data_IF_303327279919
#
_entry.id   IF_303327279919
#
_cell.length_a   1.000
_cell.length_b   1.000
_cell.length_c   1.000
_cell.angle_alpha   90.00
_cell.angle_beta   90.00
_cell.angle_gamma   90.00
#
_symmetry.space_group_name_H-M   'P 1'
#
loop_
_entity.id
_entity.type
_entity.pdbx_description
1 polymer ?
#
# COMPACT_ATOMS: atom_id res chain seq x y z
N UNK A 1 21.97 -1.15 -7.05
CA UNK A 1 22.55 -1.90 -7.43
C UNK A 1 21.50 -2.98 -6.66
N UNK A 2 20.28 -3.14 -6.94
CA UNK A 2 19.20 -3.60 -5.67
C UNK A 2 18.32 -3.47 -6.65
N UNK A 3 18.00 -4.36 -7.33
CA UNK A 3 17.03 -4.68 -8.15
C UNK A 3 16.19 -5.91 -7.94
N UNK A 4 15.19 -5.32 -6.84
CA UNK A 4 14.15 -6.47 -6.68
C UNK A 4 13.37 -6.36 -7.31
N UNK A 5 12.88 -7.72 -8.00
CA UNK A 5 12.37 -7.87 -9.01
C UNK A 5 10.76 -7.75 -8.52
N UNK A 6 9.76 -6.85 -9.17
CA UNK A 6 8.46 -6.58 -9.43
C UNK A 6 7.75 -7.38 -10.40
N UNK A 7 7.06 -8.85 -9.89
CA UNK A 7 6.64 -9.51 -10.40
C UNK A 7 5.43 -8.76 -11.92
N UNK A 8 6.26 -8.60 -13.42
CA UNK A 8 4.79 -8.32 -13.87
C UNK A 8 4.01 -9.23 -14.52
N UNK A 9 3.00 -9.67 -13.93
CA UNK A 9 1.70 -9.44 -14.09
C UNK A 9 0.74 -8.95 -13.12
N UNK A 10 -0.44 -8.17 -13.95
CA UNK A 10 -1.98 -8.11 -13.07
C UNK A 10 -2.04 -7.09 -11.59
N UNK A 11 -0.88 -7.30 -11.20
CA UNK A 11 -0.82 -6.83 -9.75
C UNK A 11 0.13 -5.99 -9.47
N UNK A 12 -0.18 -4.49 -10.46
CA UNK A 12 0.54 -3.40 -10.02
C UNK A 12 0.62 -2.77 -8.84
N UNK A 13 1.35 -1.96 -8.40
CA UNK A 13 1.03 -1.57 -6.78
C UNK A 13 0.04 -0.40 -7.32
N UNK A 14 -0.93 -0.17 -6.70
CA UNK A 14 -2.19 0.30 -6.76
C UNK A 14 -2.47 1.68 -6.31
N UNK A 15 -1.53 2.80 -7.04
CA UNK A 15 -1.76 4.05 -6.48
C UNK A 15 -2.04 4.73 -7.56
N UNK A 16 -3.29 5.42 -7.35
CA UNK A 16 -4.43 6.90 -8.28
C UNK A 16 -3.60 6.92 -9.33
N UNK A 17 -3.75 7.33 -10.46
CA UNK A 17 -3.01 8.09 -11.40
C UNK A 17 -3.03 9.34 -10.69
N UNK A 18 -1.77 9.86 -9.74
CA UNK A 18 -1.54 11.03 -9.45
C UNK A 18 -0.58 11.67 -10.67
N UNK A 19 -0.88 12.98 -10.99
CA UNK A 19 -0.09 13.50 -11.76
C UNK A 19 0.61 14.48 -10.85
N UNK A 20 2.02 13.82 -10.60
CA UNK A 20 2.46 14.68 -9.70
C UNK A 20 4.21 14.79 -9.76
N UNK A 21 4.87 16.10 -10.20
CA UNK A 21 6.24 15.76 -10.54
C UNK A 21 6.80 16.67 -11.83
N UNK A 22 7.81 17.53 -11.57
CA UNK A 22 7.95 18.27 -12.53
C UNK A 22 9.36 17.43 -14.05
N UNK A 23 9.47 18.21 -15.41
CA UNK A 23 10.37 17.47 -15.98
C UNK A 23 11.69 17.21 -15.84
N UNK A 24 11.60 15.50 -15.17
CA UNK A 24 13.59 16.17 -14.76
C UNK A 24 13.87 16.49 -16.46
N UNK A 25 15.20 16.58 -16.21
CA UNK A 25 16.33 17.02 -17.22
C UNK A 25 16.72 15.18 -17.61
N UNK A 26 16.16 15.36 -19.32
CA UNK A 26 15.99 13.66 -19.61
C UNK A 26 17.26 12.43 -18.84
N UNK A 27 16.53 11.31 -18.19
CA UNK A 27 17.26 9.96 -19.38
C UNK A 27 16.00 9.07 -18.97
N UNK A 28 14.84 9.26 -18.23
CA UNK A 28 14.04 7.93 -17.39
C UNK A 28 12.87 7.91 -17.05
N UNK A 29 12.05 8.98 -17.73
CA UNK A 29 10.75 8.37 -17.37
C UNK A 29 9.98 8.38 -19.03
N UNK A 30 9.44 6.86 -18.35
CA UNK A 30 8.95 5.68 -19.40
C UNK A 30 7.15 5.64 -19.64
N UNK A 31 6.46 6.91 -20.32
CA UNK A 31 5.51 7.14 -20.42
C UNK A 31 4.72 7.93 -19.07
N UNK A 32 4.90 8.36 -17.76
CA UNK A 32 4.77 9.09 -16.84
C UNK A 32 4.41 10.28 -17.27
N UNK A 33 2.49 10.57 -16.99
CA UNK A 33 2.09 12.26 -17.08
C UNK A 33 2.58 12.76 -15.78
N UNK A 34 3.70 13.58 -16.57
CA UNK A 34 4.47 14.57 -15.49
C UNK A 34 3.33 15.85 -15.63
N UNK A 35 3.51 16.29 -13.96
CA UNK A 35 2.88 17.54 -13.36
C UNK A 35 3.98 18.57 -13.75
N UNK A 36 3.50 19.69 -14.65
CA UNK A 36 4.23 21.40 -14.36
C UNK A 36 3.57 22.19 -13.96
N UNK A 37 4.54 21.98 -12.86
CA UNK A 37 3.20 23.70 -11.93
C UNK A 37 3.17 24.87 -12.45
N UNK A 38 4.54 25.45 -13.87
CA UNK A 38 3.83 26.25 -14.19
C UNK A 38 3.21 26.40 -15.62
N UNK A 39 2.53 25.70 -16.23
CA UNK A 39 0.81 25.33 -16.13
C UNK A 39 -0.21 25.67 -15.53
N UNK A 40 -0.15 25.49 -14.12
CA UNK A 40 -1.42 25.94 -13.46
C UNK A 40 -1.16 27.33 -13.11
N UNK A 41 -2.18 28.28 -13.09
CA UNK A 41 -2.48 29.32 -13.18
C UNK A 41 -2.41 29.56 -11.44
N UNK A 42 -3.01 28.72 -10.80
CA UNK A 42 -3.04 28.65 -9.22
C UNK A 42 -1.54 28.04 -8.19
N UNK A 43 -0.92 27.52 -9.36
CA UNK A 43 0.56 26.96 -8.63
C UNK A 43 1.32 28.01 -8.04
N UNK A 44 1.79 28.08 -6.58
CA UNK A 44 2.54 29.02 -6.53
C UNK A 44 3.90 27.92 -5.60
N UNK A 45 4.88 28.35 -6.07
CA UNK A 45 6.68 27.36 -5.34
C UNK A 45 6.30 28.20 -4.09
N UNK A 46 6.99 27.11 -3.11
CA UNK A 46 6.80 27.38 -1.52
C UNK A 46 8.44 28.12 -1.87
N UNK A 47 9.07 29.26 -1.21
CA UNK A 47 10.29 29.33 -1.76
C UNK A 47 11.13 28.68 -0.45
N UNK A 48 12.49 28.06 -1.15
CA UNK A 48 13.57 27.37 -0.29
C UNK A 48 12.99 26.18 0.11
N UNK A 49 11.33 25.50 -0.23
CA UNK A 49 11.16 24.35 0.38
C UNK A 49 11.41 23.24 -0.19
N UNK A 50 12.05 22.16 -0.15
CA UNK A 50 12.63 20.78 -0.59
C UNK A 50 11.53 19.76 -0.10
N UNK A 51 11.58 18.45 -0.53
CA UNK A 51 11.57 17.08 0.05
C UNK A 51 12.34 16.52 -0.31
N UNK A 52 12.68 15.17 0.33
CA UNK A 52 13.62 14.06 0.45
C UNK A 52 13.22 12.78 1.14
N UNK A 53 12.39 11.86 0.59
CA UNK A 53 11.88 10.93 0.61
C UNK A 53 12.76 9.77 -0.03
N UNK A 54 12.72 8.41 1.24
CA UNK A 54 13.01 7.39 1.16
C UNK A 54 11.83 6.43 1.32
N UNK A 55 11.62 5.27 0.37
CA UNK A 55 10.83 4.16 1.16
C UNK A 55 11.44 3.09 1.22
N UNK A 56 10.24 1.94 1.33
CA UNK A 56 10.82 0.82 2.67
C UNK A 56 11.54 0.00 1.38
N UNK A 57 11.02 -0.14 0.20
CA UNK A 57 11.50 -0.67 -0.53
C UNK A 57 12.63 -0.44 -0.84
N UNK A 58 13.40 1.01 -0.79
CA UNK A 58 14.57 1.30 -1.13
C UNK A 58 14.56 2.37 -2.29
N UNK A 59 13.57 2.70 -2.84
CA UNK A 59 13.25 3.84 -3.51
C UNK A 59 13.34 5.48 -2.56
N UNK A 60 14.06 6.03 -3.73
CA UNK A 60 14.21 7.31 -3.26
C UNK A 60 13.32 8.39 -4.32
N UNK A 61 13.40 9.65 -3.90
CA UNK A 61 12.69 10.47 -4.77
C UNK A 61 12.92 11.97 -3.96
N UNK A 62 13.30 13.16 -4.79
CA UNK A 62 13.57 14.22 -4.09
C UNK A 62 13.23 15.37 -5.06
N UNK A 63 12.70 16.79 -4.88
CA UNK A 63 12.96 18.06 -5.44
C UNK A 63 12.13 18.82 -4.80
N UNK A 64 11.61 20.00 -5.55
CA UNK A 64 10.98 21.40 -4.91
C UNK A 64 9.73 21.16 -4.26
N UNK A 65 8.71 22.06 -3.48
CA UNK A 65 7.71 22.02 -3.17
C UNK A 65 6.76 23.39 -4.01
N UNK A 66 5.57 22.99 -4.54
CA UNK A 66 4.72 24.16 -4.98
C UNK A 66 3.36 23.84 -3.91
N UNK A 67 2.72 25.31 -3.90
CA UNK A 67 1.62 24.64 -3.52
C UNK A 67 0.55 25.01 -4.53
N UNK A 68 -0.57 24.56 -4.92
CA UNK A 68 -1.47 24.18 -5.90
C UNK A 68 -2.84 23.87 -5.24
N UNK A 69 -3.97 23.78 -6.38
CA UNK A 69 -5.15 23.29 -6.39
C UNK A 69 -5.40 21.86 -6.75
N UNK A 70 -5.61 20.86 -5.60
CA UNK A 70 -5.27 19.77 -5.93
C UNK A 70 -7.33 19.42 -5.61
N UNK A 71 -7.43 18.67 -6.54
CA UNK A 71 -9.41 18.30 -6.60
C UNK A 71 -8.92 16.60 -7.27
N UNK A 72 -10.38 15.79 -6.76
CA UNK A 72 -9.78 14.28 -6.35
C UNK A 72 -11.38 13.55 -6.86
N UNK A 73 -11.44 13.16 -8.00
CA UNK A 73 -12.82 12.21 -8.91
C UNK A 73 -13.77 13.22 -9.11
N UNK A 74 -14.98 13.21 -8.78
CA UNK A 74 -16.12 13.94 -9.09
C UNK A 74 -16.36 14.94 -7.52
N UNK A 75 -15.66 14.80 -7.06
CA UNK A 75 -15.76 15.50 -5.57
C UNK A 75 -15.82 17.29 -6.03
N UNK A 76 -16.91 17.98 -5.21
CA UNK A 76 -17.41 19.11 -5.64
C UNK A 76 -16.20 19.69 -4.88
N UNK A 77 -15.33 19.66 -4.16
CA UNK A 77 -14.31 20.48 -3.46
C UNK A 77 -13.28 20.58 -3.78
N UNK A 78 -12.27 21.62 -3.83
CA UNK A 78 -10.86 21.56 -3.91
C UNK A 78 -9.52 21.66 -2.88
N UNK A 79 -8.99 21.41 -2.92
CA UNK A 79 -7.69 22.09 -1.73
C UNK A 79 -6.57 23.10 -2.36
N UNK A 80 -6.19 24.10 -1.27
CA UNK A 80 -5.11 24.31 -1.68
C UNK A 80 -4.00 23.33 -0.82
N UNK A 81 -3.48 22.44 -1.25
CA UNK A 81 -2.18 21.29 -0.84
C UNK A 81 -0.71 22.02 -1.62
N UNK A 82 0.23 21.04 -0.49
CA UNK A 82 1.74 20.75 -0.81
C UNK A 82 2.06 19.94 -1.69
N UNK A 83 2.62 20.13 -3.15
CA UNK A 83 2.65 19.29 -4.47
C UNK A 83 4.29 19.14 -3.87
N UNK A 84 5.14 17.65 -3.69
CA UNK A 84 6.30 17.74 -3.77
C UNK A 84 6.31 17.22 -5.01
N UNK A 85 7.39 17.91 -5.73
CA UNK A 85 7.32 17.84 -7.60
C UNK A 85 8.81 17.32 -7.56
N UNK A 86 8.94 16.01 -7.64
CA UNK A 86 10.01 15.59 -8.26
C UNK A 86 10.49 15.83 -8.86
N UNK A 87 12.09 15.92 -8.65
CA UNK A 87 13.76 16.54 -9.85
C UNK A 87 14.47 15.26 -10.07
N UNK A 88 14.28 14.45 -8.70
CA UNK A 88 15.07 12.93 -9.07
C UNK A 88 14.09 12.06 -8.46
N UNK A 89 14.10 11.06 -9.16
CA UNK A 89 13.63 9.77 -9.22
C UNK A 89 14.49 8.29 -8.71
N UNK A 90 14.33 7.64 -8.28
CA UNK A 90 14.93 6.20 -8.29
C UNK A 90 14.40 5.51 -9.60
N UNK A 91 15.10 4.38 -10.31
CA UNK A 91 14.94 3.46 -11.07
C UNK A 91 13.72 2.98 -10.52
N UNK A 92 13.28 2.13 -9.58
CA UNK A 92 12.22 1.15 -9.16
C UNK A 92 10.95 2.19 -9.19
N UNK A 93 10.61 3.64 -9.39
CA UNK A 93 9.63 4.29 -9.44
C UNK A 93 9.80 4.24 -11.06
N UNK A 94 10.93 4.86 -12.04
CA UNK A 94 10.31 4.70 -13.02
C UNK A 94 9.95 3.83 -14.03
N UNK A 95 10.14 2.56 -13.46
CA UNK A 95 9.76 1.33 -14.26
C UNK A 95 8.36 1.06 -14.62
N UNK A 96 7.49 2.12 -13.74
CA UNK A 96 6.36 1.93 -13.59
C UNK A 96 6.11 2.95 -14.70
N UNK A 97 5.19 2.46 -15.61
CA UNK A 97 4.98 3.42 -16.82
C UNK A 97 3.58 4.79 -16.55
N UNK A 98 2.34 3.42 -15.88
CA UNK A 98 1.28 4.18 -15.37
C UNK A 98 1.58 4.96 -13.78
N UNK A 99 2.70 4.75 -12.98
CA UNK A 99 2.35 5.44 -11.81
C UNK A 99 2.99 6.89 -12.41
N UNK A 100 2.23 8.03 -12.26
CA UNK A 100 2.66 9.50 -12.27
C UNK A 100 3.12 10.23 -10.83
N UNK A 101 2.78 9.39 -9.49
CA UNK A 101 3.18 10.01 -8.11
C UNK A 101 2.73 9.06 -7.36
N UNK A 102 2.97 9.59 -6.19
CA UNK A 102 2.34 8.84 -4.49
C UNK A 102 1.41 9.60 -3.79
N UNK A 103 0.38 9.16 -3.49
CA UNK A 103 -0.46 10.44 -3.00
C UNK A 103 -0.88 9.94 -0.95
N UNK A 104 -0.14 10.41 -0.19
CA UNK A 104 0.33 10.04 0.55
C UNK A 104 -1.12 9.56 1.92
N UNK A 105 -1.30 8.79 2.52
CA UNK A 105 -2.66 8.30 3.11
C UNK A 105 -1.92 8.12 4.90
N UNK A 106 -0.95 9.11 4.77
CA UNK A 106 -0.57 8.65 6.73
C UNK A 106 -1.10 9.97 7.69
N UNK A 107 -1.15 10.05 8.51
CA UNK A 107 -1.34 11.19 9.38
C UNK A 107 -0.59 12.32 9.68
N UNK A 108 0.26 11.81 9.07
CA UNK A 108 1.49 13.44 8.50
C UNK A 108 2.43 14.23 9.36
N UNK A 109 2.88 13.63 10.23
CA UNK A 109 4.35 13.48 11.20
C UNK A 109 4.85 13.05 10.36
N UNK A 110 5.45 12.08 8.99
CA UNK A 110 6.54 11.65 8.29
C UNK A 110 6.65 12.57 6.98
N UNK A 111 6.04 14.59 6.99
CA UNK A 111 6.58 14.69 6.08
C UNK A 111 7.39 15.38 6.06
N UNK A 112 8.22 15.21 4.82
CA UNK A 112 9.72 15.10 4.14
C UNK A 112 10.16 16.19 4.02
N UNK A 113 9.07 17.65 3.70
CA UNK A 113 9.33 19.08 4.00
C UNK A 113 10.10 19.48 4.54
N UNK A 114 10.98 20.31 4.31
CA UNK A 114 12.20 21.56 4.57
C UNK A 114 12.29 22.72 4.29
N UNK A 115 12.37 23.55 4.57
CA UNK A 115 12.64 23.39 6.10
C UNK A 115 11.25 23.28 7.50
N UNK A 116 10.08 24.27 6.37
CA UNK A 116 8.83 24.21 7.22
C UNK A 116 7.53 22.82 6.70
N UNK A 117 7.62 21.89 7.26
CA UNK A 117 6.97 20.96 7.54
C UNK A 117 5.34 21.51 6.69
N UNK A 118 4.90 20.48 5.56
CA UNK A 118 3.26 21.04 5.58
C UNK A 118 2.16 20.19 6.29
N UNK A 119 1.58 20.94 6.35
CA UNK A 119 0.07 20.01 6.82
C UNK A 119 -0.10 18.38 5.92
N UNK A 120 -0.21 17.19 6.21
CA UNK A 120 -0.88 16.12 5.86
C UNK A 120 -2.10 16.48 4.71
N UNK A 121 -2.20 16.04 3.30
CA UNK A 121 -3.50 15.86 2.75
C UNK A 121 -4.89 15.35 3.59
N UNK A 122 -4.68 15.01 4.74
CA UNK A 122 -5.57 14.49 5.87
C UNK A 122 -6.32 15.93 6.77
N UNK A 123 -5.26 16.42 6.87
CA UNK A 123 -5.40 17.59 8.09
C UNK A 123 -6.26 18.30 7.32
N UNK A 124 -5.57 18.60 5.83
CA UNK A 124 -6.39 20.07 4.97
C UNK A 124 -7.03 19.50 4.45
N UNK A 125 -7.90 17.94 4.49
CA UNK A 125 -8.84 17.76 3.01
C UNK A 125 -9.97 16.92 4.07
N UNK A 126 -9.65 16.25 5.13
CA UNK A 126 -10.60 15.58 5.98
C UNK A 126 -11.91 16.62 6.90
N UNK A 127 -11.29 17.78 7.24
CA UNK A 127 -12.31 18.47 7.91
C UNK A 127 -13.61 19.01 6.29
N UNK A 128 -13.34 19.34 5.45
CA UNK A 128 -14.06 19.68 4.32
C UNK A 128 -14.73 18.33 4.12
N UNK A 129 -14.66 16.72 4.22
CA UNK A 129 -15.84 15.88 3.77
C UNK A 129 -16.87 15.97 4.85
N UNK A 130 -18.28 15.41 4.41
CA UNK A 130 -19.70 15.18 4.84
C UNK A 130 -19.21 14.64 5.81
N UNK A 131 -18.38 13.56 6.28
CA UNK A 131 -17.69 12.66 7.21
C UNK A 131 -16.50 12.44 7.07
N UNK A 132 -15.72 12.37 8.14
CA UNK A 132 -14.05 11.91 8.23
C UNK A 132 -13.43 11.06 7.88
N UNK A 133 -13.98 10.16 6.69
CA UNK A 133 -13.43 8.73 6.10
C UNK A 133 -13.30 8.74 4.99
N UNK A 134 -12.27 7.82 4.35
CA UNK A 134 -12.20 7.42 3.15
C UNK A 134 -12.50 5.87 3.10
N UNK A 135 -12.72 5.45 2.20
CA UNK A 135 -12.46 3.92 1.84
C UNK A 135 -11.62 3.48 0.32
N UNK A 136 -11.47 2.46 1.13
CA UNK A 136 -10.45 1.56 -0.40
C UNK A 136 -10.94 -0.08 -0.44
N UNK A 137 -11.71 -0.01 -1.82
CA UNK A 137 -12.20 -1.35 -2.55
C UNK A 137 -11.26 -1.68 -3.62
N UNK A 138 -10.00 -2.40 -3.60
CA UNK A 138 -9.71 -2.66 -4.80
C UNK A 138 -9.80 -4.30 -5.07
N UNK A 139 -9.38 -4.28 -6.04
CA UNK A 139 -10.15 -5.52 -6.77
C UNK A 139 -9.44 -6.43 -7.87
N UNK A 140 -9.05 -7.67 -7.71
CA UNK A 140 -8.08 -8.99 -8.52
C UNK A 140 -8.70 -8.29 -10.01
N UNK A 141 -8.27 -7.72 -10.93
CA UNK A 141 -9.02 -7.85 -12.29
C UNK A 141 -10.44 -6.95 -12.36
N UNK A 142 -10.45 -5.74 -11.39
CA UNK A 142 -11.36 -5.05 -11.71
C UNK A 142 -11.59 -3.67 -11.46
N UNK A 143 -12.25 -3.33 -11.51
CA UNK A 143 -12.60 -1.71 -11.01
C UNK A 143 -12.37 -1.13 -9.87
N UNK A 144 -11.32 -0.41 -9.35
CA UNK A 144 -10.91 -0.26 -7.98
C UNK A 144 -11.21 1.43 -7.72
N UNK A 145 -12.23 1.08 -6.07
CA UNK A 145 -12.41 2.28 -5.76
C UNK A 145 -12.14 3.16 -4.62
N UNK A 146 -11.73 4.62 -4.67
CA UNK A 146 -11.32 5.19 -3.74
C UNK A 146 -12.42 5.92 -3.13
N UNK A 147 -13.23 5.87 -2.04
CA UNK A 147 -14.26 7.24 -1.77
C UNK A 147 -13.46 8.24 -0.50
N UNK A 148 -14.19 9.44 -0.56
CA UNK A 148 -13.91 10.37 0.17
C UNK A 148 -15.29 11.08 0.66
N UNK A 149 -15.38 10.66 2.35
CA UNK A 149 -16.56 11.23 2.79
C UNK A 149 -17.84 10.49 2.80
N UNK A 150 -17.67 9.54 2.67
CA UNK A 150 -19.13 8.38 2.57
C UNK A 150 -18.48 6.80 2.41
N UNK A 151 -19.08 5.86 2.82
CA UNK A 151 -18.61 4.62 2.30
C UNK A 151 -19.38 4.58 1.06
N UNK A 152 -19.04 4.01 0.32
CA UNK A 152 -19.34 3.36 -1.30
C UNK A 152 -20.55 2.49 -1.54
N UNK A 153 -21.37 2.98 -2.69
CA UNK A 153 -22.70 1.85 -2.31
C UNK A 153 -22.75 0.97 -3.02
N UNK A 154 -23.05 -0.32 -2.36
CA UNK A 154 -23.33 -2.04 -2.75
C UNK A 154 -21.76 -2.20 -2.94
N UNK A 155 -20.67 -1.67 -2.25
CA UNK A 155 -19.01 -2.33 -2.17
C UNK A 155 -18.84 -3.54 -1.34
N UNK A 156 -19.83 -3.57 -0.92
CA UNK A 156 -19.08 -4.87 0.32
C UNK A 156 -20.42 -5.53 0.96
N UNK A 157 -20.53 -6.89 1.57
CA UNK A 157 -21.19 -7.47 1.92
C UNK A 157 -21.51 -7.86 3.93
N UNK A 158 -22.18 -8.09 4.26
CA UNK A 158 -22.49 -8.29 5.42
C UNK A 158 -21.74 -7.19 6.46
N UNK A 159 -21.62 -7.05 7.92
CA UNK A 159 -21.50 -5.88 9.04
C UNK A 159 -19.80 -5.50 8.33
N UNK A 160 -19.50 -4.47 8.70
CA UNK A 160 -18.17 -3.62 9.06
C UNK A 160 -17.96 -3.60 10.18
N UNK A 161 -16.81 -4.45 10.70
CA UNK A 161 -16.31 -4.81 12.15
C UNK A 161 -15.35 -3.60 12.05
N UNK A 162 -15.26 -2.91 13.04
CA UNK A 162 -14.14 -1.61 13.79
C UNK A 162 -13.68 -2.02 14.56
N UNK A 163 -12.27 -1.70 14.47
CA UNK A 163 -11.29 -1.78 16.12
C UNK A 163 -10.55 -0.77 15.61
N UNK A 164 -10.12 0.30 17.24
CA UNK A 164 -9.40 1.10 17.12
C UNK A 164 -8.00 0.95 16.48
N UNK A 165 -7.55 1.93 16.11
CA UNK A 165 -6.15 2.18 16.01
C UNK A 165 -5.39 2.41 17.14
N UNK A 166 -4.20 1.90 16.95
CA UNK A 166 -2.79 1.92 18.04
C UNK A 166 -2.97 3.19 18.61
N UNK A 167 -2.97 3.41 19.76
CA UNK A 167 -2.37 4.86 20.51
C UNK A 167 -1.05 5.36 20.32
N UNK A 168 -1.11 6.87 19.58
CA UNK A 168 0.12 7.29 18.98
C UNK A 168 0.70 6.75 17.82
N UNK A 169 0.06 6.06 17.36
CA UNK A 169 0.92 5.26 16.04
C UNK A 169 0.15 6.56 15.07
N UNK A 170 1.19 6.79 14.24
CA UNK A 170 1.16 7.53 12.86
C UNK A 170 0.86 7.53 11.39
N UNK A 171 0.68 5.85 11.45
CA UNK A 171 0.31 5.45 10.65
C UNK A 171 -0.95 4.30 10.84
N UNK A 172 -1.86 3.87 9.59
CA UNK A 172 -3.29 3.11 9.88
C UNK A 172 -3.37 1.77 10.89
N UNK A 173 -2.15 1.50 12.10
CA UNK A 173 -2.42 0.46 12.72
C UNK A 173 -2.76 -0.38 13.87
N UNK A 174 -3.08 -1.73 13.26
CA UNK A 174 -4.18 -2.20 13.50
C UNK A 174 -3.67 -3.36 14.72
N UNK A 175 -4.36 -3.53 15.43
CA UNK A 175 -4.17 -5.19 16.00
C UNK A 175 -4.60 -6.57 15.71
N UNK A 176 -3.92 -7.62 15.84
CA UNK A 176 -4.29 -9.03 15.24
C UNK A 176 -4.24 -9.83 16.31
N UNK A 177 -4.98 -10.42 16.75
CA UNK A 177 -4.39 -11.86 17.63
C UNK A 177 -3.86 -13.20 17.49
N UNK A 178 -3.77 -13.51 15.71
CA UNK A 178 -3.05 -14.47 15.66
C UNK A 178 -3.33 -14.56 13.87
N UNK A 179 -3.36 -15.86 13.23
CA UNK A 179 -3.17 -16.18 11.81
C UNK A 179 -4.21 -17.67 12.06
N UNK A 180 -4.11 -17.92 10.98
CA UNK A 180 -4.93 -19.37 10.47
C UNK A 180 -4.11 -19.40 8.83
N UNK A 181 -3.59 -20.72 8.98
CA UNK A 181 -2.80 -21.09 7.85
C UNK A 181 -4.07 -22.65 6.96
N UNK A 182 -3.87 -22.53 6.20
CA UNK A 182 -4.95 -24.20 5.23
C UNK A 182 -5.51 -25.16 5.98
N UNK A 183 -6.63 -24.22 7.20
CA UNK A 183 -7.43 -24.77 7.46
C UNK A 183 -6.85 -25.28 9.02
N UNK A 184 -5.66 -25.04 9.64
CA UNK A 184 -5.14 -25.09 10.86
C UNK A 184 -5.69 -24.53 12.18
N UNK A 185 -5.37 -24.87 12.64
CA UNK A 185 -6.17 -24.31 14.14
C UNK A 185 -5.20 -23.01 14.23
N UNK A 186 -6.31 -21.92 15.41
CA UNK A 186 -5.36 -20.64 15.58
C UNK A 186 -4.40 -21.17 15.75
N UNK A 187 -3.28 -19.92 15.23
CA UNK A 187 -2.07 -19.65 15.70
C UNK A 187 -1.70 -18.37 16.29
N UNK A 188 -2.01 -18.65 18.02
CA UNK A 188 -1.90 -17.27 18.54
C UNK A 188 -0.57 -16.65 18.29
N UNK A 189 -0.78 -15.52 18.05
CA UNK A 189 0.32 -14.76 17.85
C UNK A 189 -0.19 -13.29 17.74
N UNK A 190 0.22 -12.20 19.12
CA UNK A 190 0.12 -10.81 18.88
C UNK A 190 1.04 -9.91 17.64
N UNK A 191 0.20 -9.52 17.00
CA UNK A 191 0.59 -9.04 15.49
C UNK A 191 0.45 -7.39 15.40
N UNK A 192 1.10 -6.54 15.46
CA UNK A 192 0.63 -5.04 15.16
C UNK A 192 0.94 -5.02 13.43
N UNK A 193 0.03 -4.55 12.84
CA UNK A 193 0.81 -4.24 11.26
C UNK A 193 -0.13 -2.90 10.90
N UNK A 194 0.61 -2.22 10.30
CA UNK A 194 0.19 -1.18 9.11
C UNK A 194 -0.61 -1.45 8.16
N UNK A 195 -1.71 -1.08 7.66
CA UNK A 195 -2.31 -1.34 6.61
C UNK A 195 -2.26 -0.25 5.33
N UNK A 196 -1.27 -0.68 4.98
CA UNK A 196 -0.81 0.22 3.92
C UNK A 196 -0.94 -0.33 2.40
N UNK A 197 -1.65 0.52 1.48
CA UNK A 197 -2.08 0.36 0.26
C UNK A 197 -1.12 0.89 -0.89
N UNK A 198 0.26 0.97 -0.52
CA UNK A 198 1.02 1.37 -0.62
C UNK A 198 2.61 0.55 -0.95
N UNK A 199 2.18 -0.56 -0.13
CA UNK A 199 2.58 -2.06 -0.22
C UNK A 199 1.97 -2.96 -1.11
N UNK A 200 2.69 -3.68 -2.21
CA UNK A 200 1.72 -4.74 -2.88
C UNK A 200 1.67 -6.16 -2.35
N UNK A 201 2.73 -6.39 -0.96
CA UNK A 201 2.31 -7.60 -0.77
C UNK A 201 1.82 -7.31 0.70
N UNK A 202 1.72 -8.79 1.52
CA UNK A 202 1.73 -9.12 2.94
C UNK A 202 3.23 -8.97 3.65
N UNK A 203 3.54 -8.34 4.23
CA UNK A 203 5.28 -8.21 5.30
C UNK A 203 4.91 -8.38 6.66
N UNK A 204 5.32 -10.02 6.87
CA UNK A 204 5.09 -10.85 8.43
C UNK A 204 6.39 -10.96 9.25
N UNK A 205 6.33 -11.06 10.22
CA UNK A 205 7.63 -11.71 10.43
C UNK A 205 7.99 -13.26 10.11
N UNK A 206 9.45 -13.54 9.98
CA UNK A 206 9.91 -14.66 9.37
C UNK A 206 9.26 -16.40 9.75
N UNK A 207 8.75 -16.32 11.16
CA UNK A 207 8.02 -17.59 11.48
C UNK A 207 6.57 -17.56 11.23
N UNK A 208 6.11 -16.70 11.03
CA UNK A 208 4.74 -16.78 10.30
C UNK A 208 4.76 -17.23 9.04
N UNK A 209 6.03 -16.23 8.13
CA UNK A 209 6.11 -16.72 6.77
C UNK A 209 6.33 -17.91 6.31
N UNK A 210 6.84 -18.56 7.08
CA UNK A 210 8.03 -19.70 7.09
C UNK A 210 7.01 -20.62 7.15
N UNK A 211 6.20 -20.80 8.68
CA UNK A 211 4.76 -21.51 8.74
C UNK A 211 3.76 -21.50 7.69
N UNK A 212 3.53 -20.59 6.69
CA UNK A 212 2.85 -20.40 5.61
C UNK A 212 3.34 -21.57 4.81
N UNK A 213 4.67 -20.68 4.33
CA UNK A 213 5.03 -21.66 3.29
C UNK A 213 5.73 -23.15 3.38
N UNK A 214 5.89 -23.79 4.67
CA UNK A 214 5.72 -25.20 5.45
C UNK A 214 4.85 -25.67 4.59
N UNK A 215 3.48 -24.98 4.07
CA UNK A 215 2.11 -25.86 3.36
C UNK A 215 2.20 -26.00 2.05
N UNK A 216 3.37 -24.91 1.08
CA UNK A 216 3.02 -24.82 -0.07
C UNK A 216 4.16 -25.80 -0.21
N UNK A 217 3.88 -27.21 -1.47
CA UNK A 217 4.66 -27.80 -1.48
C UNK A 217 5.63 -27.07 -3.30
N UNK A 218 7.19 -27.14 -2.75
CA UNK A 218 8.46 -26.66 -3.29
C UNK A 218 8.92 -25.43 -2.85
N UNK A 219 8.36 -24.45 -2.33
CA UNK A 219 8.47 -23.28 -1.97
C UNK A 219 9.88 -23.25 -1.11
N UNK A 220 10.51 -22.07 -1.57
CA UNK A 220 11.86 -21.76 -1.03
C UNK A 220 11.91 -20.29 -0.89
N UNK A 221 13.03 -19.91 0.18
CA UNK A 221 13.74 -18.13 -0.42
C UNK A 221 14.58 -18.12 -1.29
N UNK A 222 14.34 -17.25 -2.56
CA UNK A 222 15.63 -17.18 -3.35
C UNK A 222 15.94 -15.94 -3.09
N UNK A 223 17.34 -16.62 -3.13
CA UNK A 223 18.23 -14.90 -2.80
C UNK A 223 18.31 -13.93 -3.77
N UNK A 224 18.00 -14.44 -4.83
CA UNK A 224 17.76 -13.19 -6.31
C UNK A 224 16.34 -12.15 -6.03
N UNK A 225 15.93 -12.37 -5.80
CA UNK A 225 14.60 -12.03 -5.61
C UNK A 225 14.23 -11.53 -4.43
N UNK A 226 15.04 -12.13 -3.40
CA UNK A 226 14.60 -11.70 -1.84
C UNK A 226 13.68 -12.15 -1.36
N UNK A 227 12.95 -13.21 -2.07
CA UNK A 227 11.35 -13.37 -1.34
C UNK A 227 11.19 -14.86 -1.54
N UNK A 228 10.29 -14.97 -0.72
CA UNK A 228 9.60 -15.92 -1.00
C UNK A 228 9.41 -16.88 -2.21
N UNK A 229 9.11 -18.15 -2.66
CA UNK A 229 8.94 -18.25 -3.82
C UNK A 229 8.63 -19.67 -4.24
N UNK A 230 7.85 -19.80 -4.94
CA UNK A 230 6.95 -21.49 -5.35
C UNK A 230 6.63 -21.98 -7.05
N UNK A 231 6.55 -23.07 -7.29
CA UNK A 231 6.18 -23.46 -8.23
C UNK A 231 4.71 -22.94 -9.08
N UNK A 232 4.90 -22.10 -9.67
CA UNK A 232 3.35 -21.40 -10.18
C UNK A 232 2.02 -22.48 -10.33
N UNK A 233 1.78 -23.91 -10.73
CA UNK A 233 1.06 -24.69 -10.12
C UNK A 233 0.87 -25.22 -9.01
N UNK A 234 1.42 -25.08 -7.95
CA UNK A 234 1.59 -25.16 -6.64
C UNK A 234 -0.18 -25.07 -6.11
N UNK A 235 -0.51 -25.82 -5.12
CA UNK A 235 -1.94 -25.69 -4.45
C UNK A 235 -1.11 -23.97 -3.94
N UNK A 236 -2.20 -22.88 -3.49
CA UNK A 236 -1.54 -21.66 -2.32
C UNK A 236 -3.01 -21.83 -0.98
N UNK A 237 -2.76 -22.16 -0.51
CA UNK A 237 -3.48 -22.41 1.07
C UNK A 237 -4.08 -20.81 1.02
N UNK A 238 -5.46 -20.36 1.45
CA UNK A 238 -5.89 -19.65 2.46
C UNK A 238 -4.84 -19.37 3.72
N UNK A 239 -5.18 -17.09 3.81
CA UNK A 239 -4.46 -17.16 4.75
C UNK A 239 -5.61 -15.98 5.81
N UNK A 240 -5.57 -16.43 6.86
CA UNK A 240 -6.68 -15.43 7.40
C UNK A 240 -5.95 -14.88 8.86
N UNK A 241 -6.28 -13.78 8.63
CA UNK A 241 -5.73 -13.03 9.99
C UNK A 241 -6.89 -12.83 10.63
N UNK A 242 -6.73 -13.18 12.05
CA UNK A 242 -7.54 -12.53 13.61
C UNK A 242 -7.37 -11.12 13.76
N UNK A 243 -8.15 -10.89 13.57
CA UNK A 243 -8.54 -8.92 13.94
C UNK A 243 -8.99 -8.74 15.13
N UNK A 244 -7.91 -7.99 16.15
CA UNK A 244 -8.98 -8.33 17.70
C UNK A 244 -7.99 -6.77 17.99
N UNK A 245 -8.86 -6.33 18.82
CA UNK A 245 -8.98 -4.58 19.84
C UNK A 245 -7.88 -5.30 21.29
N UNK A 246 -8.21 -6.16 21.21
CA UNK A 246 -7.80 -6.87 22.90
C UNK A 246 -6.33 -7.55 23.05
N UNK A 247 -6.21 -8.25 21.68
CA UNK A 247 -5.44 -9.55 21.38
C UNK A 247 -5.93 -10.64 22.07
N UNK A 248 -7.22 -10.76 22.54
CA UNK A 248 -7.60 -11.95 23.05
C UNK A 248 -8.73 -12.61 22.30
N UNK A 249 -9.20 -11.61 21.87
CA UNK A 249 -10.44 -11.87 21.40
C UNK A 249 -10.93 -11.54 19.52
N UNK A 250 -10.96 -12.38 18.88
CA UNK A 250 -10.90 -12.13 17.89
C UNK A 250 -12.62 -11.95 16.97
N UNK A 251 -12.38 -10.30 16.28
CA UNK A 251 -13.81 -9.22 16.37
C UNK A 251 -13.55 -9.79 14.75
N UNK A 252 -13.13 -10.20 13.71
CA UNK A 252 -13.48 -10.40 12.31
C UNK A 252 -12.07 -11.42 12.53
N UNK A 253 -12.21 -12.30 11.23
CA UNK A 253 -11.39 -13.18 10.66
C UNK A 253 -11.66 -12.27 8.81
N UNK A 254 -10.22 -12.03 8.77
CA UNK A 254 -10.10 -10.91 7.15
C UNK A 254 -9.33 -12.86 6.34
N UNK A 255 -9.72 -12.96 5.82
CA UNK A 255 -9.42 -14.28 5.12
C UNK A 255 -9.12 -14.35 3.27
N UNK A 256 -7.53 -14.21 3.10
CA UNK A 256 -7.26 -13.74 2.23
C UNK A 256 -7.22 -14.77 0.98
N UNK A 257 -7.50 -15.19 -0.15
CA UNK A 257 -7.82 -16.33 -0.47
C UNK A 257 -5.95 -16.63 -1.16
N UNK A 258 -5.96 -18.23 -1.49
CA UNK A 258 -4.78 -18.32 -1.76
C UNK A 258 -4.63 -17.60 -3.26
N UNK A 259 -5.17 -17.81 -3.87
CA UNK A 259 -4.75 -17.30 -5.13
C UNK A 259 -4.39 -16.16 -5.43
N UNK A 260 -4.91 -15.13 -4.42
CA UNK A 260 -4.63 -13.67 -3.89
C UNK A 260 -3.00 -13.50 -3.68
N UNK A 261 -2.58 -14.66 -2.73
CA UNK A 261 -1.15 -14.75 -2.78
C UNK A 261 -0.50 -15.32 -3.54
N UNK A 262 -0.59 -15.54 -4.71
CA UNK A 262 0.37 -16.08 -5.89
C UNK A 262 0.09 -14.27 -6.93
N UNK A 263 1.32 -13.66 -6.34
CA UNK A 263 2.00 -12.67 -7.17
C UNK A 263 2.11 -12.40 -8.09
N UNK A 264 2.85 -13.28 -8.64
CA UNK A 264 3.26 -13.68 -10.24
C UNK A 264 3.98 -14.32 -10.54
N UNK A 265 4.58 -15.19 -12.10
CA UNK A 265 5.19 -15.84 -12.26
C UNK A 265 6.78 -14.72 -12.25
N UNK A 266 7.72 -14.57 -12.19
CA UNK A 266 8.98 -14.68 -11.92
C UNK A 266 9.90 -14.88 -13.77
N UNK A 267 9.19 -13.37 -14.23
CA UNK A 267 9.82 -12.92 -15.70
C UNK A 267 10.96 -12.36 -15.43
N UNK A 268 12.17 -12.57 -15.05
CA UNK A 268 13.35 -12.23 -15.45
C UNK A 268 14.57 -12.72 -16.50
N UNK A 269 14.92 -12.22 -17.52
CA UNK A 269 15.84 -12.34 -18.70
C UNK A 269 16.59 -12.77 -18.70
N UNK A 270 17.20 -13.09 -16.99
CA UNK A 270 18.41 -13.40 -16.51
C UNK A 270 18.30 -14.80 -16.15
N UNK A 271 17.11 -15.22 -15.84
CA UNK A 271 17.05 -16.25 -14.79
C UNK A 271 16.28 -17.58 -15.12
N UNK A 272 16.68 -18.61 -16.43
CA UNK A 272 15.77 -19.22 -17.22
C UNK A 272 15.57 -20.80 -16.51
N UNK A 273 16.32 -20.94 -15.27
CA UNK A 273 16.24 -22.17 -14.06
C UNK A 273 14.85 -21.66 -13.37
N UNK A 274 14.77 -20.05 -13.51
CA UNK A 274 13.38 -19.59 -13.08
C UNK A 274 12.14 -19.63 -13.03
N UNK A 275 12.37 -19.98 -14.42
CA UNK A 275 10.79 -20.18 -15.08
C UNK A 275 10.03 -21.00 -14.54
N UNK A 276 8.31 -20.93 -14.76
CA UNK A 276 7.96 -21.90 -14.04
C UNK A 276 7.27 -21.89 -12.42
N UNK A 277 8.21 -20.66 -11.31
CA UNK A 277 7.81 -19.98 -10.46
C UNK A 277 7.58 -18.77 -10.02
N UNK A 278 6.66 -18.68 -9.16
CA UNK A 278 6.09 -17.30 -8.77
C UNK A 278 6.60 -16.78 -7.79
N UNK A 279 6.34 -15.48 -7.57
CA UNK A 279 6.72 -14.92 -6.12
C UNK A 279 5.29 -15.09 -5.40
N UNK A 280 5.44 -15.02 -3.72
CA UNK A 280 4.15 -14.95 -3.53
C UNK A 280 4.10 -13.81 -2.82
N UNK A 281 2.74 -13.58 -2.45
CA UNK A 281 2.05 -12.47 -1.82
C UNK A 281 2.18 -12.18 0.01
N UNK A 282 3.13 -13.01 0.61
CA UNK A 282 3.29 -12.78 2.23
C UNK A 282 4.82 -13.36 1.89
N UNK A 283 5.52 -12.20 2.25
CA UNK A 283 6.73 -11.96 2.78
C UNK A 283 7.71 -11.24 3.68
N UNK A 284 8.91 -11.62 3.90
CA UNK A 284 9.63 -11.49 5.14
C UNK A 284 9.64 -9.79 5.48
N UNK A 285 9.21 -9.26 6.45
CA UNK A 285 9.52 -7.81 6.87
C UNK A 285 10.77 -7.95 6.89
N UNK A 286 11.06 -6.45 6.26
CA UNK A 286 12.78 -6.28 6.49
C UNK A 286 13.00 -6.05 8.11
N UNK A 287 12.03 -5.85 8.69
CA UNK A 287 12.90 -5.31 10.44
C UNK A 287 11.64 -6.23 11.24
N UNK A 288 12.10 -7.00 11.87
CA UNK A 288 10.94 -7.49 12.84
C UNK A 288 10.05 -6.85 13.87
N UNK A 289 8.83 -6.93 13.57
CA UNK A 289 7.99 -6.30 14.32
C UNK A 289 7.45 -5.24 13.48
N UNK A 290 8.14 -4.67 12.12
CA UNK A 290 7.37 -3.58 11.45
C UNK A 290 6.04 -4.62 10.18
N UNK A 291 5.52 -4.84 10.50
CA UNK A 291 4.65 -5.34 9.93
C UNK A 291 3.93 -4.67 9.05
N UNK A 292 3.22 -5.52 7.73
CA UNK A 292 2.23 -4.32 7.04
C UNK A 292 1.55 -5.12 6.21
N UNK A 293 0.51 -5.01 5.49
CA UNK A 293 -0.76 -5.55 5.43
C UNK A 293 -1.17 -4.95 4.11
N UNK A 294 -0.44 -4.79 2.97
CA UNK A 294 -0.78 -4.09 1.79
C UNK A 294 -1.69 -5.09 0.72
N UNK A 295 -1.64 -4.41 -0.44
CA UNK A 295 -2.54 -4.58 -1.52
C UNK A 295 -3.33 -6.36 -1.07
N UNK A 296 -2.35 -7.04 -1.21
CA UNK A 296 -2.65 -8.56 -1.27
C UNK A 296 -4.10 -8.93 -0.08
N UNK A 297 -3.84 -8.09 1.14
CA UNK A 297 -5.39 -8.29 1.88
C UNK A 297 -6.39 -7.20 1.63
N UNK A 298 -5.60 -5.93 0.85
CA UNK A 298 -7.02 -4.72 0.81
C UNK A 298 -7.84 -5.56 -0.67
N UNK A 299 -7.04 -6.23 -1.35
CA UNK A 299 -7.89 -6.76 -2.44
C UNK A 299 -9.23 -7.78 -1.90
N UNK A 300 -9.34 -8.22 -0.70
CA UNK A 300 -9.39 -9.30 -0.18
C UNK A 300 -10.60 -8.78 1.03
N UNK A 301 -10.82 -7.34 1.04
CA UNK A 301 -11.99 -6.51 2.02
C UNK A 301 -12.50 -5.29 1.55
N UNK A 302 -13.20 -4.99 1.98
CA UNK A 302 -13.46 -3.59 1.82
C UNK A 302 -13.32 -2.48 3.01
N UNK A 303 -12.31 -1.82 2.82
CA UNK A 303 -11.53 -1.52 4.14
C UNK A 303 -12.12 0.15 4.33
N UNK A 304 -12.56 1.01 5.47
CA UNK A 304 -12.97 1.83 6.04
C UNK A 304 -11.74 2.52 6.62
N UNK A 305 -11.41 3.65 6.44
CA UNK A 305 -10.44 4.28 7.30
C UNK A 305 -11.08 5.71 8.02
N UNK A 306 -11.56 5.57 9.00
CA UNK A 306 -12.34 6.71 9.84
C UNK A 306 -11.13 7.48 10.78
N UNK A 307 -11.00 8.69 10.19
CA UNK A 307 -10.01 9.36 11.04
C UNK A 307 -10.68 10.03 11.98
N UNK A 308 -11.75 10.42 12.20
CA UNK A 308 -12.46 11.07 13.36
C UNK A 308 -12.63 10.24 14.20
N UNK A 309 -12.73 8.65 14.04
CA UNK A 309 -12.77 8.02 15.18
C UNK A 309 -11.64 7.36 15.59
N UNK A 310 -10.90 7.61 14.74
CA UNK A 310 -9.18 6.99 14.56
C UNK A 310 -9.31 5.49 14.64
N UNK A 311 -9.95 5.04 13.59
CA UNK A 311 -10.19 3.05 13.81
C UNK A 311 -10.28 2.81 12.46
N UNK A 312 -10.00 1.65 12.31
CA UNK A 312 -10.40 1.08 10.60
C UNK A 312 -11.53 0.28 10.83
N UNK A 313 -12.10 0.42 9.84
CA UNK A 313 -13.37 -1.12 9.52
C UNK A 313 -12.94 -2.18 7.96
N UNK A 314 -13.87 -3.10 8.48
CA UNK A 314 -12.97 -4.31 7.29
C UNK A 314 -14.41 -4.95 7.18
N UNK A 315 -15.03 -5.35 5.79
CA UNK A 315 -16.53 -5.67 5.63
C UNK A 315 -15.88 -7.08 4.77
N UNK A 316 -16.40 -8.01 4.55
CA UNK A 316 -16.44 -8.88 3.29
C UNK A 316 -16.94 -8.15 1.84
N UNK A 317 -16.36 -9.01 0.51
CA UNK A 317 -17.15 -8.64 -0.45
C UNK A 317 -16.62 -9.48 -1.69
#
# INVERSE_FOLDING_TARGET
GTDGVTPQQNDAEHLFPVSIGTRPREFWVTGQTLCDPKKSSTSKQIADATFNISYIDGAVCSGDVYLDVVGFGNLPRSVTHAIEAAINVSQDLTTDAAMSGIFGFGFGTYNTIKPDPQPSFFKSFIPTLKAPVFTIDLKRNGIETLNFGFLGYNAWTGPITYVPLINGAEDWVAGFSGYTVAGSGIHQLEMYATIDSGTGAILLDKNAVDDYYSHISGAWYDDFNKGKVFPCKATVPDFTLHLSEDMTNTRKNLTIPGDYLRWGEISTPFSSSRRGNCLGGIQIAKEPGNLILGDMLLKSVFAVFDVGDRRIGFADK
#
